data_IF_360222964889
#
_entry.id   IF_360222964889
#
_cell.length_a   1.000
_cell.length_b   1.000
_cell.length_c   1.000
_cell.angle_alpha   90.00
_cell.angle_beta   90.00
_cell.angle_gamma   90.00
#
_symmetry.space_group_name_H-M   'P 1'
#
loop_
_entity.id
_entity.type
_entity.pdbx_description
1 polymer ?
#
# COMPACT_ATOMS: atom_id res chain seq x y z
N UNK A 1 -26.21 79.33 20.23
CA UNK A 1 -24.61 78.17 20.24
C UNK A 1 -24.67 77.06 20.96
N UNK A 2 -25.05 76.10 20.29
CA UNK A 2 -24.68 74.83 20.59
C UNK A 2 -23.63 74.05 19.87
N UNK A 3 -23.02 73.56 20.92
CA UNK A 3 -21.60 72.57 21.09
C UNK A 3 -21.95 70.95 20.37
N UNK A 4 -22.12 70.56 19.91
CA UNK A 4 -22.13 68.92 19.51
C UNK A 4 -20.86 68.55 19.95
N UNK A 5 -20.74 67.84 20.83
CA UNK A 5 -19.75 66.67 21.11
C UNK A 5 -19.98 65.80 20.16
N UNK A 6 -19.04 65.00 19.40
CA UNK A 6 -18.62 64.08 18.86
C UNK A 6 -17.82 63.03 19.28
N UNK A 7 -18.69 61.76 19.88
CA UNK A 7 -18.24 60.48 20.61
C UNK A 7 -17.40 59.81 19.31
N UNK A 8 -16.12 59.80 19.34
CA UNK A 8 -15.25 58.93 18.10
C UNK A 8 -15.52 56.98 19.06
N UNK A 9 -16.03 56.10 18.39
CA UNK A 9 -16.05 55.07 18.76
C UNK A 9 -14.91 54.01 17.93
N UNK A 10 -13.82 54.08 18.84
CA UNK A 10 -12.90 52.77 17.97
C UNK A 10 -13.13 52.24 17.90
N UNK A 11 -13.29 51.00 17.00
CA UNK A 11 -13.69 49.34 16.88
C UNK A 11 -12.32 49.08 17.10
N UNK A 12 -11.92 48.08 17.70
CA UNK A 12 -10.30 47.31 18.04
C UNK A 12 -10.70 45.87 16.95
N UNK A 13 -10.27 45.70 15.93
CA UNK A 13 -10.50 44.36 15.10
C UNK A 13 -9.54 43.28 15.82
N UNK A 14 -9.76 42.36 17.00
CA UNK A 14 -8.68 41.73 16.84
C UNK A 14 -8.65 40.71 16.16
N UNK A 15 -6.90 40.98 14.89
CA UNK A 15 -6.32 39.67 14.11
C UNK A 15 -6.60 38.59 14.97
N UNK A 16 -7.07 37.34 15.05
CA UNK A 16 -6.73 35.92 15.94
C UNK A 16 -5.45 35.40 14.44
N UNK A 17 -4.79 35.36 15.01
CA UNK A 17 -3.25 34.65 13.72
C UNK A 17 -3.47 33.26 14.23
N UNK A 18 -4.03 32.63 13.29
CA UNK A 18 -3.97 31.10 13.04
C UNK A 18 -2.39 30.88 12.82
N UNK A 19 -2.01 30.49 14.29
CA UNK A 19 -0.40 30.00 13.80
C UNK A 19 -0.93 28.62 13.34
N UNK A 20 0.81 28.46 12.63
CA UNK A 20 0.57 26.71 12.32
C UNK A 20 0.03 25.83 12.67
N UNK A 21 -0.95 25.21 12.22
CA UNK A 21 -0.94 23.79 13.07
C UNK A 21 -0.19 23.08 12.96
N UNK A 22 0.39 22.70 13.92
CA UNK A 22 2.09 21.68 14.00
C UNK A 22 1.60 20.53 13.78
N UNK A 23 1.97 19.53 13.06
CA UNK A 23 1.58 18.56 12.38
C UNK A 23 1.74 17.89 14.05
N UNK A 24 0.76 17.14 14.66
CA UNK A 24 0.79 16.29 16.04
C UNK A 24 2.14 15.04 15.41
N UNK A 25 3.29 14.83 15.15
CA UNK A 25 3.43 13.37 15.19
C UNK A 25 2.68 12.80 16.39
N UNK A 26 1.90 11.56 14.96
CA UNK A 26 1.65 10.45 15.88
C UNK A 26 2.18 9.38 16.52
N UNK A 27 2.58 9.68 17.64
CA UNK A 27 3.07 9.12 18.76
C UNK A 27 2.34 7.80 19.45
N UNK A 28 1.11 7.32 18.34
CA UNK A 28 -0.12 6.48 18.76
C UNK A 28 -0.46 5.43 17.65
N UNK A 29 -0.83 4.53 18.39
CA UNK A 29 -1.22 3.21 17.50
C UNK A 29 -2.46 3.39 16.98
N UNK A 30 -2.43 3.78 15.56
CA UNK A 30 -3.77 3.80 15.03
C UNK A 30 -4.42 1.71 14.86
N UNK A 31 -6.08 1.64 14.97
CA UNK A 31 -6.44 0.24 14.83
C UNK A 31 -7.85 0.53 14.75
N UNK A 32 -8.15 0.02 13.89
CA UNK A 32 -9.43 -0.54 13.33
C UNK A 32 -10.02 -2.27 13.12
N UNK A 33 -10.75 -2.97 14.11
CA UNK A 33 -10.80 -4.37 13.82
C UNK A 33 -12.25 -4.23 12.95
N UNK A 34 -12.73 -3.55 12.43
CA UNK A 34 -13.96 -3.34 11.88
C UNK A 34 -15.13 -3.99 12.19
N UNK A 35 -15.16 -4.03 14.19
CA UNK A 35 -16.76 -4.41 14.27
C UNK A 35 -17.55 -3.82 14.48
N UNK A 36 -17.59 -2.22 14.13
CA UNK A 36 -18.78 -1.74 14.04
C UNK A 36 -19.88 -1.73 12.58
N UNK A 37 -20.23 -0.47 12.57
CA UNK A 37 -21.18 -0.08 11.38
C UNK A 37 -20.12 1.22 10.34
N UNK A 38 -19.11 1.76 11.29
CA UNK A 38 -18.27 2.30 10.32
C UNK A 38 -16.60 2.50 10.82
N UNK A 39 -16.05 3.32 10.20
CA UNK A 39 -14.77 2.75 10.41
C UNK A 39 -14.20 3.73 11.92
N UNK A 40 -13.59 3.35 12.49
CA UNK A 40 -13.26 3.21 14.16
C UNK A 40 -12.62 5.03 13.97
N UNK A 41 -12.69 6.11 14.43
CA UNK A 41 -12.73 6.74 14.36
C UNK A 41 -10.98 7.20 14.65
N UNK A 42 -10.40 6.31 15.56
CA UNK A 42 -9.09 6.38 15.69
C UNK A 42 -7.86 5.26 14.73
N UNK A 43 -8.74 4.88 13.90
CA UNK A 43 -8.16 3.98 13.14
C UNK A 43 -7.85 4.57 11.53
N UNK A 44 -7.87 5.94 11.63
CA UNK A 44 -7.86 6.71 10.57
C UNK A 44 -7.96 6.55 9.75
N UNK A 45 -9.33 5.46 9.11
CA UNK A 45 -9.44 5.02 7.32
C UNK A 45 -10.28 5.66 7.20
N UNK A 46 -10.98 5.67 5.90
CA UNK A 46 -12.06 5.98 5.38
C UNK A 46 -12.01 5.49 4.04
N UNK A 47 -13.24 5.78 2.96
CA UNK A 47 -13.05 5.31 2.25
C UNK A 47 -13.85 6.17 1.29
N UNK A 48 -13.03 6.33 -0.03
CA UNK A 48 -12.97 7.59 -1.19
C UNK A 48 -14.00 7.07 -2.14
N UNK A 49 -14.94 7.97 -2.32
CA UNK A 49 -15.81 7.35 -3.50
C UNK A 49 -15.19 8.34 -4.78
N UNK A 50 -15.24 7.71 -5.72
CA UNK A 50 -14.86 8.28 -6.86
C UNK A 50 -15.21 7.45 -8.21
N UNK A 51 -15.24 8.20 -9.30
CA UNK A 51 -15.43 6.96 -10.63
C UNK A 51 -15.02 6.05 -10.54
N UNK A 52 -13.88 5.35 -10.47
CA UNK A 52 -13.05 4.53 -10.45
C UNK A 52 -14.07 3.34 -9.38
N UNK A 53 -14.15 4.03 -8.26
CA UNK A 53 -15.11 3.10 -7.19
C UNK A 53 -16.14 2.95 -7.31
N UNK A 54 -17.42 3.47 -8.58
CA UNK A 54 -18.38 3.03 -8.70
C UNK A 54 -18.81 1.35 -8.91
N UNK A 55 -17.58 0.77 -9.32
CA UNK A 55 -17.34 -0.41 -9.34
C UNK A 55 -17.53 -1.72 -8.30
N UNK A 56 -17.18 -0.34 -6.78
CA UNK A 56 -16.75 -0.77 -5.78
C UNK A 56 -18.40 -1.01 -4.93
N UNK A 57 -18.00 -1.68 -3.63
CA UNK A 57 -18.74 -2.06 -2.65
C UNK A 57 -18.01 -1.78 -1.53
N UNK A 58 -18.41 -1.60 0.17
CA UNK A 58 -18.12 -1.22 1.33
C UNK A 58 -18.73 -1.45 2.20
N UNK A 59 -19.03 -3.18 3.16
CA UNK A 59 -19.97 -3.57 3.39
C UNK A 59 -18.68 -3.87 5.07
N UNK A 60 -19.18 -3.37 6.57
CA UNK A 60 -19.01 -3.94 7.47
C UNK A 60 -20.58 -5.08 8.21
N UNK A 61 -19.59 -6.16 8.12
CA UNK A 61 -20.46 -7.47 8.08
C UNK A 61 -19.61 -8.35 9.30
N UNK A 62 -20.76 -9.32 9.71
CA UNK A 62 -20.55 -10.28 11.04
C UNK A 62 -20.11 -11.61 10.81
N UNK A 63 -20.38 -11.86 9.76
CA UNK A 63 -20.47 -13.28 9.29
C UNK A 63 -19.14 -14.05 8.61
N UNK A 64 -17.74 -12.93 8.04
CA UNK A 64 -17.05 -13.92 7.99
C UNK A 64 -15.90 -12.62 8.51
N UNK A 65 -15.34 -13.11 9.51
CA UNK A 65 -14.59 -12.49 10.55
C UNK A 65 -13.09 -13.21 10.77
N UNK A 66 -11.80 -12.34 11.15
CA UNK A 66 -10.92 -13.06 11.53
C UNK A 66 -10.68 -12.89 13.28
N UNK A 67 -11.05 -11.96 14.07
CA UNK A 67 -11.06 -11.85 15.51
C UNK A 67 -12.77 -10.62 15.66
N UNK A 68 -12.89 -10.45 17.01
CA UNK A 68 -14.10 -9.44 17.32
C UNK A 68 -15.36 -10.00 16.69
N UNK A 69 -16.13 -8.94 16.45
CA UNK A 69 -17.39 -9.08 16.14
C UNK A 69 -17.78 -9.19 14.63
N UNK A 70 -16.92 -8.10 13.86
CA UNK A 70 -17.15 -8.01 12.52
C UNK A 70 -15.82 -7.64 11.69
N UNK A 71 -16.06 -7.77 10.38
CA UNK A 71 -15.05 -7.69 9.10
C UNK A 71 -15.48 -6.96 8.66
N UNK A 72 -14.11 -5.91 7.61
CA UNK A 72 -14.47 -5.09 6.40
C UNK A 72 -14.88 -6.35 4.89
N UNK A 73 -15.89 -6.04 4.24
CA UNK A 73 -16.02 -6.71 3.33
C UNK A 73 -16.00 -5.79 1.81
N UNK A 74 -14.76 -5.76 0.98
CA UNK A 74 -14.52 -4.99 0.08
C UNK A 74 -15.24 -5.63 -1.43
N UNK A 75 -15.65 -5.16 -2.27
CA UNK A 75 -16.14 -5.83 -3.42
C UNK A 75 -15.90 -4.94 -4.77
N UNK A 76 -15.69 -5.44 -6.11
CA UNK A 76 -15.65 -4.61 -7.12
C UNK A 76 -16.43 -5.75 -8.34
N UNK A 77 -17.27 -5.13 -8.80
CA UNK A 77 -18.01 -5.91 -9.67
C UNK A 77 -17.54 -5.21 -11.49
N UNK A 78 -17.86 -5.60 -12.40
CA UNK A 78 -17.88 -5.83 -13.76
C UNK A 78 -18.54 -3.87 -13.99
N UNK A 79 -17.83 -2.97 -14.06
CA UNK A 79 -17.98 -1.56 -14.69
C UNK A 79 -17.60 -0.72 -15.53
N UNK A 80 -16.40 -1.00 -16.10
CA UNK A 80 -15.55 -1.03 -16.98
C UNK A 80 -15.92 -1.44 -18.30
N UNK A 81 -16.25 -0.25 -19.82
CA UNK A 81 -16.50 -0.63 -20.55
C UNK A 81 -15.80 -1.94 -21.62
N UNK A 82 -16.36 -2.55 -22.85
CA UNK A 82 -15.15 -4.18 -22.61
C UNK A 82 -14.64 -3.86 -23.97
N UNK A 83 -13.96 -2.24 -24.12
CA UNK A 83 -13.13 -1.59 -25.15
C UNK A 83 -12.32 -0.97 -24.73
N UNK A 84 -12.42 -0.48 -23.15
CA UNK A 84 -11.48 0.60 -22.58
C UNK A 84 -10.00 -0.15 -22.05
N UNK A 85 -9.22 0.30 -22.89
CA UNK A 85 -7.51 -0.06 -22.48
C UNK A 85 -7.24 0.09 -21.64
N UNK A 86 -7.31 1.21 -20.53
CA UNK A 86 -7.22 2.00 -19.30
C UNK A 86 -8.40 1.99 -18.35
N UNK A 87 -9.26 1.60 -18.44
CA UNK A 87 -9.87 1.55 -17.10
C UNK A 87 -9.37 0.12 -16.53
N UNK A 88 -10.21 1.06 -14.84
CA UNK A 88 -9.97 0.01 -13.58
C UNK A 88 -11.48 0.42 -12.65
N UNK A 89 -11.03 -1.17 -11.89
CA UNK A 89 -12.15 -1.04 -10.81
C UNK A 89 -11.68 -1.29 -9.50
N UNK A 90 -12.36 -0.55 -8.85
CA UNK A 90 -11.55 -0.57 -6.93
C UNK A 90 -12.67 -0.29 -6.19
N UNK A 91 -12.42 -1.01 -5.21
CA UNK A 91 -12.95 -0.98 -3.57
C UNK A 91 -12.07 -0.19 -2.79
N UNK A 92 -11.03 0.34 -2.45
CA UNK A 92 -9.95 0.67 -1.76
C UNK A 92 -10.42 1.87 -0.61
N UNK A 93 -9.37 1.08 0.39
CA UNK A 93 -10.14 1.73 1.88
C UNK A 93 -8.91 2.74 1.74
N UNK A 94 -8.72 4.17 2.55
CA UNK A 94 -7.03 4.91 2.56
C UNK A 94 -7.13 5.62 3.73
N UNK A 95 -6.03 5.76 4.50
CA UNK A 95 -5.76 6.75 4.61
C UNK A 95 -6.31 8.02 5.09
N UNK A 96 -6.24 8.83 6.28
CA UNK A 96 -6.86 10.05 6.42
C UNK A 96 -5.43 11.10 6.02
N UNK A 97 -5.38 12.10 5.28
CA UNK A 97 -4.58 12.62 4.64
C UNK A 97 -4.20 13.48 5.77
N UNK A 98 -4.40 13.54 6.86
CA UNK A 98 -3.83 14.36 8.40
C UNK A 98 -3.17 13.60 8.89
N UNK A 99 -3.52 11.84 9.12
CA UNK A 99 -2.84 11.39 9.89
C UNK A 99 -1.33 10.31 9.20
N UNK A 100 -1.05 10.91 7.65
CA UNK A 100 -0.06 10.47 6.75
C UNK A 100 1.31 10.59 7.10
N UNK A 101 2.34 10.11 7.34
CA UNK A 101 3.51 10.07 7.73
C UNK A 101 4.17 10.95 6.39
N UNK A 102 5.47 11.31 7.28
CA UNK A 102 6.50 11.63 5.93
C UNK A 102 6.73 10.32 5.01
N UNK A 103 7.53 10.64 4.21
CA UNK A 103 8.18 9.96 2.78
C UNK A 103 9.45 8.76 3.31
N UNK A 104 10.06 9.62 4.17
CA UNK A 104 11.43 8.92 5.12
C UNK A 104 11.46 8.05 5.97
N UNK A 105 10.09 8.18 6.63
CA UNK A 105 10.19 7.61 8.13
C UNK A 105 9.31 6.00 8.17
N UNK A 106 9.84 5.39 9.16
CA UNK A 106 9.57 3.96 9.08
C UNK A 106 8.15 4.03 9.51
N UNK A 107 7.28 3.56 9.21
CA UNK A 107 5.98 3.18 9.17
C UNK A 107 5.15 1.55 9.37
N UNK A 108 5.15 0.64 10.52
CA UNK A 108 4.30 -0.58 10.53
C UNK A 108 3.07 -0.09 10.42
N UNK A 109 2.72 -1.10 9.47
CA UNK A 109 1.35 -1.91 8.90
C UNK A 109 0.86 -2.88 9.37
N UNK A 110 -0.05 -3.23 10.07
CA UNK A 110 -0.65 -4.51 9.50
C UNK A 110 -2.14 -5.30 9.70
N UNK A 111 -2.82 -5.93 8.97
CA UNK A 111 -3.89 -6.06 8.84
C UNK A 111 -3.90 -7.85 8.54
N UNK A 112 -5.06 -8.18 8.70
CA UNK A 112 -5.64 -9.65 8.27
C UNK A 112 -6.44 -9.51 7.05
N UNK A 113 -6.18 -10.35 5.76
CA UNK A 113 -6.67 -10.08 4.53
C UNK A 113 -7.32 -11.47 4.43
N UNK A 114 -8.84 -12.04 3.97
CA UNK A 114 -9.19 -13.06 3.32
C UNK A 114 -9.41 -12.85 1.92
N UNK A 115 -9.42 -13.90 0.89
CA UNK A 115 -9.93 -13.91 -0.38
C UNK A 115 -11.52 -14.70 0.03
N UNK A 116 -12.30 -14.04 -0.82
CA UNK A 116 -13.72 -14.85 -1.18
C UNK A 116 -13.18 -15.88 -2.69
N UNK A 117 -13.93 -16.85 -2.30
CA UNK A 117 -13.79 -18.01 -3.30
C UNK A 117 -14.98 -17.66 -4.61
N UNK A 118 -14.85 -18.01 -5.59
CA UNK A 118 -13.48 -18.40 -6.17
C UNK A 118 -12.14 -17.51 -6.22
N UNK A 119 -11.06 -17.54 -5.86
CA UNK A 119 -10.00 -17.03 -6.58
C UNK A 119 -9.37 -16.76 -8.05
N UNK A 120 -9.24 -15.12 -8.14
CA UNK A 120 -9.07 -15.15 -9.54
C UNK A 120 -8.09 -15.75 -10.07
N UNK A 121 -8.01 -16.46 -11.25
CA UNK A 121 -7.26 -17.42 -11.93
C UNK A 121 -6.71 -16.65 -13.33
N UNK A 122 -7.39 -15.55 -13.73
CA UNK A 122 -6.56 -14.98 -14.79
C UNK A 122 -5.53 -14.19 -14.34
N UNK A 123 -5.24 -13.62 -15.89
CA UNK A 123 -3.49 -12.94 -15.85
C UNK A 123 -3.59 -11.08 -16.05
N UNK A 124 -5.15 -10.60 -15.13
CA UNK A 124 -5.33 -9.64 -15.08
C UNK A 124 -4.47 -9.06 -13.86
N UNK A 125 -4.50 -7.63 -13.87
CA UNK A 125 -3.46 -7.27 -12.62
C UNK A 125 -4.71 -7.08 -11.65
N UNK A 126 -4.45 -7.53 -10.39
CA UNK A 126 -5.02 -7.36 -9.02
C UNK A 126 -4.28 -6.86 -8.04
N UNK A 127 -4.42 -5.84 -7.48
CA UNK A 127 -4.17 -5.30 -6.07
C UNK A 127 -4.62 -5.45 -5.25
N UNK A 128 -4.40 -5.75 -4.13
CA UNK A 128 -4.47 -6.19 -2.58
C UNK A 128 -4.60 -5.15 -1.71
N UNK A 129 -3.32 -4.83 -1.72
CA UNK A 129 -2.94 -3.59 -0.93
C UNK A 129 -1.93 -2.57 -1.54
N UNK A 130 -1.52 -1.43 -1.26
CA UNK A 130 -0.27 -0.74 -1.93
C UNK A 130 0.24 0.71 -0.81
N UNK A 131 0.94 0.94 -1.10
CA UNK A 131 2.09 2.18 -0.27
C UNK A 131 2.42 2.60 -1.22
N UNK A 132 1.79 4.06 -1.18
CA UNK A 132 2.28 5.17 -2.55
C UNK A 132 3.17 6.53 -1.31
N UNK A 133 3.54 7.27 -2.27
CA UNK A 133 3.79 8.62 -2.20
C UNK A 133 2.71 9.54 -2.62
N UNK A 134 2.42 10.61 -1.71
CA UNK A 134 1.43 11.51 -2.11
C UNK A 134 2.06 12.43 -3.63
N UNK A 135 0.76 12.69 -4.32
CA UNK A 135 1.08 13.11 -5.06
C UNK A 135 0.37 14.74 -5.28
N UNK A 136 0.99 15.51 -5.51
CA UNK A 136 0.54 17.10 -5.67
C UNK A 136 -0.33 17.86 -6.67
N UNK A 137 -0.89 18.54 -6.41
CA UNK A 137 -1.29 18.95 -7.53
C UNK A 137 -0.24 19.63 -8.71
N UNK A 138 -0.42 18.96 -9.91
CA UNK A 138 0.59 19.15 -11.17
C UNK A 138 1.63 18.67 -11.39
N UNK A 139 1.64 17.47 -10.16
CA UNK A 139 2.82 15.99 -10.50
C UNK A 139 3.08 15.73 -11.55
N UNK A 140 4.08 15.62 -12.38
CA UNK A 140 4.69 15.09 -13.45
C UNK A 140 5.83 14.32 -13.13
N UNK A 141 4.76 13.28 -13.19
CA UNK A 141 6.19 11.70 -12.58
C UNK A 141 5.52 10.59 -12.60
N UNK A 142 6.19 9.70 -11.94
CA UNK A 142 5.55 7.92 -11.99
C UNK A 142 4.49 8.05 -10.39
N UNK A 143 2.87 7.79 -10.02
CA UNK A 143 2.65 7.30 -9.68
C UNK A 143 2.16 6.03 -8.94
N UNK A 144 2.86 5.20 -9.22
CA UNK A 144 2.57 3.63 -9.18
C UNK A 144 3.15 3.82 -7.77
N UNK A 145 2.87 2.06 -6.67
CA UNK A 145 2.84 2.24 -5.71
C UNK A 145 4.69 1.98 -5.36
N UNK A 146 4.99 2.62 -4.48
CA UNK A 146 6.51 1.86 -4.01
C UNK A 146 6.47 0.43 -3.57
N UNK A 147 5.64 -0.01 -2.92
CA UNK A 147 5.38 -1.28 -2.59
C UNK A 147 3.80 -1.90 -2.77
N UNK A 148 3.67 -3.34 -3.13
CA UNK A 148 2.38 -3.61 -3.28
C UNK A 148 2.46 -5.25 -3.43
N UNK A 149 0.90 -5.02 -2.95
CA UNK A 149 0.70 -7.14 -2.50
C UNK A 149 -0.38 -7.20 -3.65
N UNK A 150 -0.21 -7.76 -4.93
CA UNK A 150 -0.48 -8.55 -5.81
C UNK A 150 -1.15 -9.81 -6.07
N UNK A 151 -2.13 -10.21 -6.93
CA UNK A 151 -2.58 -11.38 -7.56
C UNK A 151 -2.70 -11.65 -8.80
N UNK A 152 -2.16 -12.84 -9.23
CA UNK A 152 -1.91 -13.09 -10.83
C UNK A 152 -2.05 -14.44 -10.43
N UNK A 153 -3.11 -15.11 -11.72
CA UNK A 153 -2.85 -16.97 -11.94
C UNK A 153 -3.27 -17.39 -10.88
N UNK A 154 -4.11 -16.55 -9.76
CA UNK A 154 -4.22 -16.93 -8.41
C UNK A 154 -3.36 -17.36 -7.95
N UNK A 155 -2.18 -17.14 -8.04
CA UNK A 155 -0.39 -16.52 -7.46
C UNK A 155 -0.57 -15.19 -6.42
N UNK A 156 0.04 -15.52 -4.76
CA UNK A 156 0.19 -13.80 -4.22
C UNK A 156 1.49 -13.52 -4.66
N UNK A 157 2.12 -12.09 -4.57
CA UNK A 157 3.29 -11.75 -4.75
C UNK A 157 3.61 -10.82 -4.21
N UNK A 158 4.59 -10.13 -3.90
CA UNK A 158 4.87 -8.68 -3.49
C UNK A 158 5.97 -8.08 -4.71
N UNK A 159 5.85 -6.32 -5.02
CA UNK A 159 7.23 -6.04 -5.65
C UNK A 159 7.03 -4.86 -5.19
N UNK A 160 8.24 -4.47 -5.20
CA UNK A 160 8.65 -3.03 -5.16
C UNK A 160 9.35 -2.04 -5.73
N UNK A 161 8.55 -1.08 -5.97
CA UNK A 161 9.01 -0.28 -7.43
C UNK A 161 10.10 1.17 -7.31
N UNK A 162 10.76 1.49 -8.02
CA UNK A 162 11.42 2.62 -7.95
C UNK A 162 11.36 3.45 -9.48
N UNK A 163 12.03 4.90 -9.42
CA UNK A 163 12.42 5.24 -10.24
C UNK A 163 13.19 4.24 -11.56
N UNK A 164 13.02 4.49 -12.96
CA UNK A 164 13.73 3.55 -13.93
C UNK A 164 15.16 3.99 -13.65
N UNK A 165 16.10 2.33 -13.12
CA UNK A 165 17.51 2.93 -13.81
C UNK A 165 17.40 1.52 -14.73
N UNK A 166 18.81 1.45 -15.30
CA UNK A 166 19.50 0.78 -16.39
C UNK A 166 19.52 -0.45 -15.67
N UNK A 167 19.12 -1.59 -15.98
CA UNK A 167 18.94 -3.00 -15.71
C UNK A 167 20.32 -3.47 -15.95
N UNK A 168 21.48 -3.94 -14.73
CA UNK A 168 22.48 -4.64 -14.55
C UNK A 168 22.80 -5.67 -15.76
N UNK A 169 21.56 -6.65 -15.93
CA UNK A 169 21.45 -7.69 -16.74
C UNK A 169 20.19 -8.08 -17.22
N UNK A 170 20.16 -8.88 -18.31
CA UNK A 170 18.91 -9.06 -18.75
C UNK A 170 19.06 -10.97 -18.94
N UNK A 171 17.80 -11.30 -18.10
CA UNK A 171 17.31 -12.49 -18.15
C UNK A 171 17.96 -13.44 -19.44
N UNK A 172 18.86 -14.62 -19.42
CA UNK A 172 19.00 -14.84 -20.42
C UNK A 172 18.17 -16.34 -20.17
N UNK A 173 17.29 -16.70 -20.97
CA UNK A 173 16.24 -17.76 -20.28
C UNK A 173 15.69 -17.46 -19.07
N UNK A 174 14.59 -17.94 -18.56
CA UNK A 174 13.99 -18.02 -17.53
C UNK A 174 13.95 -19.73 -16.04
N UNK A 175 15.08 -19.87 -16.85
CA UNK A 175 15.73 -21.38 -16.29
C UNK A 175 17.49 -21.04 -15.22
N UNK A 176 17.72 -19.24 -15.38
CA UNK A 176 19.19 -19.82 -14.82
C UNK A 176 18.89 -18.27 -13.36
N UNK A 177 17.81 -17.96 -13.28
CA UNK A 177 17.48 -16.44 -12.44
C UNK A 177 18.17 -15.80 -12.73
N UNK A 178 18.06 -14.70 -11.77
CA UNK A 178 19.65 -13.45 -11.80
C UNK A 178 20.69 -13.98 -11.41
N UNK A 179 22.11 -13.11 -11.83
CA UNK A 179 23.02 -13.77 -11.21
C UNK A 179 22.63 -13.24 -9.32
N UNK A 180 23.79 -13.58 -8.35
CA UNK A 180 24.05 -13.73 -7.08
C UNK A 180 23.75 -12.10 -6.84
N UNK A 181 23.51 -11.91 -5.87
CA UNK A 181 23.01 -10.52 -5.20
C UNK A 181 22.27 -9.34 -6.39
N UNK A 182 21.67 -9.86 -7.34
CA UNK A 182 20.66 -9.37 -8.14
C UNK A 182 19.20 -9.71 -8.01
N UNK A 183 18.39 -9.25 -8.07
CA UNK A 183 16.76 -9.78 -8.30
C UNK A 183 16.23 -9.37 -9.54
N UNK A 184 15.18 -10.16 -9.84
CA UNK A 184 13.74 -10.50 -11.26
C UNK A 184 13.88 -8.66 -11.17
N UNK A 185 13.43 -7.99 -12.16
CA UNK A 185 13.14 -6.47 -12.24
C UNK A 185 12.00 -6.78 -13.65
N UNK A 186 11.23 -5.82 -13.49
CA UNK A 186 10.40 -5.47 -14.95
C UNK A 186 10.42 -3.92 -15.36
N UNK A 187 11.64 -4.02 -16.32
CA UNK A 187 11.93 -2.35 -16.68
C UNK A 187 10.95 -1.47 -17.33
N UNK A 188 10.48 -0.64 -16.85
CA UNK A 188 9.41 -0.31 -17.38
C UNK A 188 10.26 1.54 -17.91
N UNK A 189 10.80 1.60 -19.24
CA UNK A 189 11.79 3.04 -19.40
C UNK A 189 10.82 4.37 -19.51
N UNK A 190 9.51 3.72 -20.57
CA UNK A 190 8.84 4.38 -21.06
C UNK A 190 7.67 5.53 -19.67
N UNK A 191 7.16 4.99 -18.63
CA UNK A 191 6.89 5.43 -18.12
C UNK A 191 7.27 5.65 -15.95
N UNK A 192 9.05 6.05 -16.44
CA UNK A 192 10.21 6.36 -15.60
C UNK A 192 10.21 5.04 -14.29
N UNK A 193 9.69 3.69 -15.03
CA UNK A 193 9.49 2.86 -13.67
C UNK A 193 10.62 1.40 -13.68
N UNK A 194 10.86 1.21 -12.79
CA UNK A 194 11.30 -0.41 -12.43
C UNK A 194 10.56 -0.81 -11.39
N UNK A 195 10.36 -2.27 -11.63
CA UNK A 195 9.44 -3.11 -10.62
C UNK A 195 10.40 -4.23 -10.11
N UNK A 196 10.71 -4.27 -9.08
CA UNK A 196 11.82 -5.64 -8.44
C UNK A 196 10.28 -6.60 -7.79
N UNK A 197 10.51 -8.03 -8.48
CA UNK A 197 9.43 -9.30 -7.89
C UNK A 197 10.60 -9.25 -6.18
N UNK A 198 9.65 -9.59 -4.96
CA UNK A 198 10.55 -9.32 -3.89
C UNK A 198 10.12 -10.66 -3.07
N UNK A 199 8.64 -10.80 -3.32
CA UNK A 199 8.29 -12.25 -2.46
C UNK A 199 7.35 -12.43 -3.38
N UNK A 200 7.01 -14.06 -3.29
CA UNK A 200 6.43 -15.03 -3.66
C UNK A 200 5.48 -16.13 -2.54
N UNK A 201 4.55 -16.73 -2.91
CA UNK A 201 3.67 -17.43 -2.58
C UNK A 201 4.75 -18.36 -3.20
N UNK A 202 4.67 -20.12 -1.90
CA UNK A 202 4.99 -21.20 -2.57
C UNK A 202 4.76 -22.26 -3.73
N UNK A 203 4.02 -21.59 -4.47
CA UNK A 203 3.21 -22.09 -5.78
C UNK A 203 3.78 -21.56 -6.83
N UNK A 204 4.35 -20.58 -6.24
CA UNK A 204 4.82 -19.18 -7.94
C UNK A 204 6.03 -20.04 -8.71
N UNK A 205 5.95 -19.66 -10.03
CA UNK A 205 7.11 -20.20 -10.80
C UNK A 205 7.17 -19.30 -11.77
N UNK A 206 8.20 -19.52 -12.85
CA UNK A 206 8.95 -19.03 -13.37
C UNK A 206 7.80 -18.48 -14.73
N UNK A 207 6.88 -18.86 -14.89
CA UNK A 207 6.13 -18.24 -16.22
C UNK A 207 5.31 -17.28 -15.60
N UNK A 208 4.88 -17.60 -13.74
CA UNK A 208 3.97 -16.20 -13.53
C UNK A 208 4.63 -15.15 -13.25
N UNK A 209 6.14 -15.20 -13.75
CA UNK A 209 6.89 -13.73 -13.09
C UNK A 209 7.47 -13.07 -14.87
N UNK A 210 6.81 -13.74 -16.15
CA UNK A 210 7.65 -13.73 -17.41
C UNK A 210 7.75 -12.11 -17.76
N UNK A 211 6.98 -10.90 -16.92
CA UNK A 211 7.39 -9.76 -17.29
C UNK A 211 9.02 -9.39 -16.41
N UNK A 212 8.93 -10.19 -15.45
CA UNK A 212 10.57 -9.86 -15.10
C UNK A 212 11.68 -10.35 -15.55
N UNK A 213 11.83 -9.71 -16.55
CA UNK A 213 12.92 -9.96 -17.99
C UNK A 213 13.99 -9.53 -17.58
N UNK A 214 14.67 -8.69 -16.54
CA UNK A 214 15.87 -8.00 -16.18
C UNK A 214 16.33 -8.70 -15.06
N UNK A 215 17.47 -7.85 -14.69
CA UNK A 215 18.04 -8.38 -13.13
C UNK A 215 18.79 -6.79 -12.96
N UNK A 216 18.68 -6.25 -11.11
CA UNK A 216 19.07 -5.49 -10.80
C UNK A 216 19.81 -5.90 -9.42
N UNK A 217 20.89 -4.91 -9.04
CA UNK A 217 21.53 -4.48 -7.94
C UNK A 217 21.09 -3.32 -7.37
N UNK A 218 20.20 -2.85 -7.80
CA UNK A 218 19.72 -1.82 -6.97
C UNK A 218 19.10 -1.33 -5.89
N UNK A 219 17.99 -2.85 -6.05
CA UNK A 219 17.18 -3.60 -4.60
C UNK A 219 18.39 -4.80 -4.01
N UNK A 220 18.08 -4.91 -2.85
CA UNK A 220 18.68 -5.88 -2.63
C UNK A 220 17.38 -6.99 -1.55
N UNK A 221 17.29 -8.02 -1.96
CA UNK A 221 16.38 -9.11 -1.59
C UNK A 221 16.80 -10.62 -0.31
N UNK A 222 16.33 -10.01 0.31
CA UNK A 222 17.09 -11.12 1.40
C UNK A 222 15.72 -11.84 1.83
N UNK A 223 16.28 -13.57 1.36
CA UNK A 223 14.83 -14.48 1.58
C UNK A 223 15.43 -14.97 3.03
N UNK A 224 13.93 -14.77 3.46
CA UNK A 224 13.63 -15.01 5.48
C UNK A 224 13.85 -16.59 4.98
N UNK A 225 13.66 -17.63 4.41
CA UNK A 225 13.22 -18.62 4.33
C UNK A 225 11.96 -19.17 4.11
N UNK A 226 11.05 -18.54 3.73
CA UNK A 226 9.35 -18.40 4.26
C UNK A 226 8.64 -17.98 2.81
N UNK A 227 7.85 -18.84 2.00
CA UNK A 227 7.06 -17.69 1.08
C UNK A 227 6.01 -16.82 1.89
N UNK A 228 5.72 -16.12 0.92
CA UNK A 228 4.24 -15.98 1.05
C UNK A 228 2.84 -17.10 0.87
N UNK A 229 1.86 -17.05 1.75
CA UNK A 229 0.65 -18.00 2.21
C UNK A 229 0.17 -17.86 1.08
N UNK A 230 -0.54 -18.68 0.62
CA UNK A 230 -1.54 -19.01 -0.86
C UNK A 230 -2.74 -18.20 -0.28
N UNK A 231 -3.24 -17.18 -1.45
CA UNK A 231 -4.75 -17.07 -0.92
C UNK A 231 -5.75 -17.92 -0.67
N UNK A 232 -5.64 -19.31 -1.03
CA UNK A 232 -6.29 -19.97 -0.70
C UNK A 232 -6.80 -20.40 0.83
N UNK A 233 -5.89 -20.31 1.64
CA UNK A 233 -5.07 -20.71 2.55
C UNK A 233 -6.28 -19.83 3.70
N UNK A 234 -6.99 -19.53 3.59
CA UNK A 234 -7.83 -18.68 4.77
C UNK A 234 -7.42 -17.08 5.01
N UNK A 235 -7.34 -17.00 6.35
CA UNK A 235 -7.37 -15.13 6.71
C UNK A 235 -5.34 -15.47 6.16
N UNK A 236 -4.93 -14.48 6.30
CA UNK A 236 -3.60 -14.09 6.04
C UNK A 236 -3.55 -12.82 6.68
N UNK A 237 -2.69 -13.09 8.17
CA UNK A 237 -1.75 -11.82 8.66
C UNK A 237 -1.15 -11.22 8.19
N UNK A 238 -0.76 -9.74 7.92
CA UNK A 238 0.33 -8.92 7.40
C UNK A 238 0.62 -8.28 8.50
N UNK A 239 2.08 -8.27 8.72
CA UNK A 239 2.76 -7.14 9.49
C UNK A 239 4.06 -6.80 8.37
N UNK A 240 3.87 -5.33 8.09
CA UNK A 240 4.89 -4.74 7.26
C UNK A 240 5.33 -3.36 7.74
N UNK A 241 6.75 -3.75 7.71
CA UNK A 241 7.61 -2.48 7.77
C UNK A 241 7.71 -1.48 6.38
N UNK A 242 7.22 -0.44 6.41
CA UNK A 242 8.11 0.41 4.90
C UNK A 242 8.67 1.64 5.35
N UNK A 243 9.84 1.84 4.85
CA UNK A 243 10.42 2.75 5.05
C UNK A 243 11.36 3.07 3.07
N UNK A 244 10.36 3.85 2.49
CA UNK A 244 11.03 4.44 1.13
C UNK A 244 12.53 4.94 1.23
N UNK A 245 13.11 4.73 0.20
CA UNK A 245 14.35 5.51 -0.14
C UNK A 245 15.03 5.56 -1.33
N UNK A 246 14.44 6.03 -2.13
CA UNK A 246 14.78 6.47 -4.26
C UNK A 246 16.28 6.24 -3.76
N UNK A 247 16.75 7.09 -3.27
CA UNK A 247 18.01 6.91 -3.46
C UNK A 247 19.22 6.33 -2.54
N UNK A 248 18.80 5.19 -2.69
CA UNK A 248 19.04 3.63 -1.44
C UNK A 248 19.03 3.52 -0.13
N UNK A 249 18.52 4.51 0.09
CA UNK A 249 17.94 4.64 2.05
C UNK A 249 16.82 3.34 2.17
N UNK A 250 16.50 3.18 1.43
CA UNK A 250 14.79 2.39 1.15
C UNK A 250 14.81 0.95 2.43
N UNK A 251 13.72 0.60 2.85
CA UNK A 251 13.75 -0.62 3.91
C UNK A 251 12.91 -0.94 3.92
N UNK A 252 12.20 -2.40 3.91
CA UNK A 252 10.77 -2.78 3.66
C UNK A 252 11.14 -4.45 4.63
N UNK A 253 9.97 -4.73 5.26
CA UNK A 253 9.98 -6.29 6.14
C UNK A 253 8.75 -6.19 6.03
N UNK A 254 8.04 -7.95 5.73
CA UNK A 254 7.44 -8.65 5.22
C UNK A 254 7.54 -9.69 6.17
N UNK A 255 6.09 -10.20 7.21
CA UNK A 255 5.96 -10.80 7.54
C UNK A 255 4.73 -11.08 7.72
N UNK A 256 4.41 -12.69 7.17
CA UNK A 256 3.07 -12.75 6.96
C UNK A 256 2.14 -14.28 7.64
N UNK A 257 1.42 -14.12 8.34
CA UNK A 257 0.95 -15.31 9.38
C UNK A 257 2.78 -15.36 10.48
N UNK A 258 2.74 -14.66 11.27
CA UNK A 258 4.04 -14.44 12.11
C UNK A 258 5.43 -15.15 11.91
N UNK A 259 5.37 -15.06 10.22
CA UNK A 259 6.63 -15.87 9.48
C UNK A 259 7.31 -14.25 8.72
N UNK A 260 9.01 -14.46 8.95
CA UNK A 260 9.21 -13.23 8.64
C UNK A 260 9.85 -13.91 7.01
N UNK A 261 9.38 -13.62 6.03
CA UNK A 261 9.55 -13.54 4.59
C UNK A 261 10.54 -13.07 3.68
N UNK A 262 10.73 -11.67 3.99
CA UNK A 262 11.62 -11.17 3.15
C UNK A 262 11.67 -9.93 3.73
N UNK A 263 13.21 -9.53 4.21
CA UNK A 263 13.84 -7.66 3.84
C UNK A 263 14.31 -7.83 2.56
N UNK A 264 13.86 -5.95 2.33
CA UNK A 264 14.35 -5.66 0.76
C UNK A 264 14.74 -4.46 1.17
N UNK A 265 15.96 -3.84 0.73
CA UNK A 265 17.11 -2.53 1.07
C UNK A 265 17.27 -1.78 -0.01
N UNK A 266 17.50 -0.75 -0.28
CA UNK A 266 17.91 -0.17 -1.55
C UNK A 266 16.92 1.58 -1.97
N UNK A 267 17.18 0.75 -3.73
CA UNK A 267 16.29 2.08 -3.80
C UNK A 267 14.85 1.73 -4.01
N UNK A 268 14.04 2.37 -3.02
CA UNK A 268 12.73 2.28 -2.84
C UNK A 268 11.97 3.16 -3.02
N UNK A 269 10.80 3.85 -3.93
CA UNK A 269 10.15 4.10 -3.96
C UNK A 269 10.43 5.26 -5.48
N UNK A 270 10.04 6.49 -5.44
CA UNK A 270 9.61 7.56 -6.48
C UNK A 270 10.41 8.65 -5.94
N UNK A 271 11.27 9.35 -6.80
CA UNK A 271 11.60 11.01 -6.66
C UNK A 271 11.24 12.10 -7.52
N UNK A 272 10.48 11.65 -8.49
CA UNK A 272 9.73 12.68 -9.56
C UNK A 272 9.23 14.04 -9.08
N UNK A 273 9.19 14.87 -9.84
CA UNK A 273 8.70 16.32 -9.23
C UNK A 273 7.55 16.10 -8.85
N UNK A 274 7.26 16.67 -7.84
CA UNK A 274 5.45 16.96 -8.10
C UNK A 274 5.03 15.90 -6.93
N UNK A 275 5.82 14.80 -6.34
CA UNK A 275 5.02 14.38 -5.59
C UNK A 275 5.93 14.49 -4.36
N UNK A 276 4.81 14.64 -3.47
CA UNK A 276 4.46 15.50 -1.97
C UNK A 276 5.08 15.04 -0.99
N UNK A 277 5.73 15.28 0.37
CA UNK A 277 6.05 15.05 1.32
C UNK A 277 5.85 13.87 2.10
N UNK A 278 4.50 12.98 2.33
CA UNK A 278 4.19 11.74 2.90
C UNK A 278 4.13 10.80 1.97
N UNK A 279 4.05 9.63 2.81
CA UNK A 279 3.68 8.17 2.24
C UNK A 279 2.23 8.21 2.88
N UNK A 280 1.65 7.05 1.92
CA UNK A 280 0.36 6.47 2.62
C UNK A 280 0.10 4.93 1.81
N UNK A 281 -0.82 4.84 3.04
CA UNK A 281 -1.41 2.62 2.72
C UNK A 281 -3.09 2.83 1.41
N UNK A 282 -3.00 1.80 1.31
CA UNK A 282 -4.19 1.77 1.15
C UNK A 282 -4.37 0.21 0.90
N UNK A 283 -5.50 -0.01 1.08
CA UNK A 283 -5.77 -1.61 0.85
C UNK A 283 -7.41 -1.77 -0.06
N UNK A 284 -7.59 -3.34 -0.46
CA UNK A 284 -9.09 -3.74 -0.94
C UNK A 284 -8.62 -3.71 -1.79
N UNK A 285 -9.81 -4.42 -3.39
CA UNK A 285 -9.61 -4.73 -4.76
C UNK A 285 -9.28 -3.93 -5.56
N UNK A 286 -8.42 -3.71 -6.23
CA UNK A 286 -8.17 -3.01 -7.16
C UNK A 286 -7.23 -3.65 -8.33
N UNK A 287 -8.41 -3.68 -9.76
CA UNK A 287 -7.78 -5.00 -10.65
C UNK A 287 -8.15 -3.12 -12.34
N UNK A 288 -7.65 -4.21 -12.95
CA UNK A 288 -8.05 -4.10 -14.51
C UNK A 288 -9.46 -4.47 -14.42
N UNK A 289 -10.32 -3.51 -15.66
CA UNK A 289 -11.68 -4.41 -16.25
C UNK A 289 -12.08 -5.75 -16.47
N UNK A 290 -12.76 -6.67 -15.60
CA UNK A 290 -13.17 -7.34 -15.50
C UNK A 290 -14.33 -8.12 -15.58
N UNK A 291 -15.14 -8.95 -16.01
CA UNK A 291 -16.47 -9.52 -16.05
C UNK A 291 -16.94 -10.18 -14.82
N UNK A 292 -15.88 -10.57 -14.28
CA UNK A 292 -16.39 -11.37 -12.84
C UNK A 292 -16.39 -10.32 -11.76
N UNK A 293 -17.23 -10.85 -10.39
CA UNK A 293 -16.89 -9.86 -9.62
C UNK A 293 -15.82 -10.46 -8.56
N UNK A 294 -15.20 -9.76 -7.67
CA UNK A 294 -14.05 -9.63 -6.68
C UNK A 294 -14.07 -9.51 -5.77
N UNK A 295 -13.84 -9.93 -4.69
CA UNK A 295 -14.10 -9.78 -2.89
C UNK A 295 -13.22 -10.72 -2.22
N UNK A 296 -12.72 -9.58 -0.84
CA UNK A 296 -11.79 -9.53 -0.01
C UNK A 296 -12.55 -8.89 1.23
N UNK A 297 -11.73 -9.94 2.16
CA UNK A 297 -12.37 -9.57 3.48
C UNK A 297 -11.06 -8.98 4.11
N UNK A 298 -11.26 -7.56 5.25
CA UNK A 298 -10.40 -7.19 5.40
C UNK A 298 -10.65 -6.90 7.30
N UNK A 299 -9.49 -7.88 8.26
CA UNK A 299 -9.64 -7.54 9.88
C UNK A 299 -8.49 -6.88 10.06
N UNK A 300 -8.38 -6.61 11.94
CA UNK A 300 -7.41 -6.58 12.55
C UNK A 300 -6.71 -5.15 12.48
N UNK A 301 -6.82 -4.31 11.53
CA UNK A 301 -5.90 -3.06 10.93
C UNK A 301 -5.14 -2.44 12.23
N UNK A 302 -4.01 -2.59 12.26
CA UNK A 302 -3.52 -1.53 12.92
C UNK A 302 -2.06 -1.09 12.25
N UNK A 303 -1.50 0.28 12.78
CA UNK A 303 -0.69 1.00 11.93
C UNK A 303 0.07 1.92 12.75
N UNK A 304 1.46 2.10 13.33
CA UNK A 304 2.38 2.34 14.27
C UNK A 304 3.75 2.64 14.13
N UNK A 305 4.57 3.57 14.53
CA UNK A 305 5.85 3.56 14.83
C UNK A 305 6.73 2.33 15.04
N UNK A 306 6.25 1.56 15.99
CA UNK A 306 6.89 0.85 16.32
C UNK A 306 6.55 -0.40 16.01
N UNK A 307 7.34 -1.56 15.81
CA UNK A 307 7.19 -3.20 15.31
C UNK A 307 6.17 -3.46 16.24
N UNK A 308 6.54 -3.58 17.93
CA UNK A 308 5.38 -4.10 18.90
C UNK A 308 4.23 -3.82 18.50
N UNK A 309 3.58 -3.11 18.02
CA UNK A 309 1.99 -2.63 18.04
C UNK A 309 1.49 -2.91 17.06
N UNK A 310 1.96 -4.02 16.30
CA UNK A 310 1.97 -4.46 15.22
C UNK A 310 2.26 -6.31 15.13
N UNK A 311 3.64 -6.33 15.45
CA UNK A 311 3.98 -7.75 15.14
C UNK A 311 3.94 -8.41 16.46
N UNK A 312 3.27 -9.52 16.58
CA UNK A 312 3.48 -10.24 18.07
C UNK A 312 4.73 -10.60 18.41
N UNK A 313 5.61 -11.00 17.46
CA UNK A 313 7.13 -11.40 18.18
C UNK A 313 8.13 -10.75 18.27
N UNK A 314 8.46 -10.17 19.53
CA UNK A 314 9.32 -9.41 20.21
C UNK A 314 10.62 -9.61 19.49
N UNK A 315 10.81 -11.24 19.25
CA UNK A 315 12.55 -11.67 19.03
C UNK A 315 12.55 -10.99 17.25
N UNK A 316 11.51 -11.16 16.53
CA UNK A 316 11.38 -10.65 15.46
C UNK A 316 10.96 -9.28 15.94
N UNK A 317 11.17 -8.26 15.70
CA UNK A 317 10.82 -6.83 16.08
C UNK A 317 12.51 -6.94 16.50
N UNK A 318 13.11 -7.05 17.40
CA UNK A 318 14.59 -6.69 17.65
C UNK A 318 15.38 -7.23 16.79
N UNK A 319 15.10 -8.03 16.00
CA UNK A 319 15.99 -8.69 14.66
C UNK A 319 15.75 -7.82 13.53
N UNK A 320 14.89 -6.29 13.20
CA UNK A 320 14.53 -5.86 12.75
C UNK A 320 15.24 -4.06 12.89
N UNK A 321 15.70 -4.03 14.38
CA UNK A 321 16.36 -2.45 14.60
C UNK A 321 17.49 -3.09 14.71
#
# INVERSE_FOLDING_TARGET
MISARGLAVAFLVSFATIGPVSAQSLNGKLVDGFDGSDFAPEGGLYYRDNDEQRAGTVEFQNEVKRTGTGALKLSVRSNCPADAENCSERAEIWEKTALREAYDKPVWYGFAVKFAEPVPLDDHRYLIAQWKREIDSGADGDFSPFLALRLKGGRLFATVETNYQEPDSVLVAASNGCPASQVPVWPRSDVNQMRALVATDGEWSVDDGAEFSACTDKVEVIDRGNSLPSPTSGWIDFAILTKPGPDGTGHIEIFANDKWVVTVKGHIGHNDKGLGANQYFKFGPYRAGNKNDWTLFYDDFRRSGRCEDVLADQAACAAVN
#
